data_IF_555388362655
#
_entry.id   IF_555388362655
#
_cell.length_a   1.000
_cell.length_b   1.000
_cell.length_c   1.000
_cell.angle_alpha   90.00
_cell.angle_beta   90.00
_cell.angle_gamma   90.00
#
_symmetry.space_group_name_H-M   'P 1'
#
loop_
_entity.id
_entity.type
_entity.pdbx_description
1 polymer ?
#
# COMPACT_ATOMS: atom_id res chain seq x y z
N UNK A 1 -1.46 -3.32 -7.97
CA UNK A 1 -2.15 -2.79 -7.86
C UNK A 1 -2.10 -1.64 -7.61
N UNK A 2 -0.54 -1.29 -6.58
CA UNK A 2 -0.08 -0.05 -6.42
C UNK A 2 0.27 0.91 -7.98
N UNK A 3 0.94 0.54 -8.86
CA UNK A 3 1.06 0.96 -9.81
C UNK A 3 -0.36 2.10 -10.34
N UNK A 4 -1.63 1.92 -9.94
CA UNK A 4 -2.60 2.58 -10.30
C UNK A 4 -3.02 3.57 -9.08
N UNK A 5 -1.95 4.04 -8.49
CA UNK A 5 -1.89 5.45 -7.43
C UNK A 5 -1.13 6.47 -8.29
N UNK A 6 -1.02 6.06 -9.43
CA UNK A 6 0.13 7.23 -10.33
C UNK A 6 -0.72 7.89 -11.03
N UNK A 7 -1.05 9.00 -11.16
CA UNK A 7 -1.16 9.99 -11.99
C UNK A 7 -0.35 10.38 -13.07
N UNK A 8 0.12 11.07 -14.06
CA UNK A 8 0.22 11.39 -15.30
C UNK A 8 0.40 12.92 -14.92
N UNK A 9 1.01 13.59 -15.11
CA UNK A 9 1.76 15.08 -14.70
C UNK A 9 1.31 15.88 -15.98
N UNK A 10 0.38 16.26 -15.11
CA UNK A 10 -0.55 17.18 -16.65
C UNK A 10 0.51 18.21 -17.77
N UNK A 11 -0.37 17.98 -18.43
CA UNK A 11 0.71 18.69 -19.46
C UNK A 11 2.06 17.94 -20.59
N UNK A 12 2.32 16.81 -20.00
CA UNK A 12 2.80 15.69 -20.80
C UNK A 12 2.72 15.28 -22.15
N UNK A 13 4.19 15.55 -22.81
CA UNK A 13 4.05 15.39 -24.25
C UNK A 13 3.39 14.05 -24.73
N UNK A 14 3.26 14.10 -25.83
CA UNK A 14 2.39 12.83 -26.59
C UNK A 14 3.51 11.86 -26.72
N UNK A 15 4.78 12.00 -26.77
CA UNK A 15 6.01 10.87 -26.41
C UNK A 15 6.82 10.65 -25.37
N UNK A 16 6.11 11.26 -24.39
CA UNK A 16 6.98 10.99 -23.15
C UNK A 16 5.39 9.87 -22.17
N UNK A 17 3.82 10.11 -22.95
CA UNK A 17 3.09 9.20 -22.67
C UNK A 17 2.49 8.07 -23.12
N UNK A 18 3.63 8.15 -24.43
CA UNK A 18 3.41 6.90 -24.78
C UNK A 18 4.77 5.85 -24.27
N UNK A 19 5.52 6.67 -23.98
CA UNK A 19 6.72 5.77 -23.52
C UNK A 19 5.87 5.25 -21.97
N UNK A 20 5.62 5.81 -21.02
CA UNK A 20 4.54 5.66 -19.68
C UNK A 20 3.69 4.45 -20.13
N UNK A 21 2.89 4.98 -21.05
CA UNK A 21 1.86 3.45 -21.83
C UNK A 21 2.92 2.09 -21.87
N UNK A 22 4.04 1.89 -22.34
CA UNK A 22 4.64 0.68 -23.03
C UNK A 22 5.53 -0.04 -21.99
N UNK A 23 5.24 0.81 -20.50
CA UNK A 23 6.34 0.60 -19.14
C UNK A 23 4.88 -0.18 -18.16
N UNK A 24 3.50 -0.11 -18.88
CA UNK A 24 2.48 -0.59 -18.03
C UNK A 24 1.53 -1.38 -18.53
N UNK A 25 0.74 -2.38 -17.97
CA UNK A 25 -0.18 -3.21 -18.81
C UNK A 25 -0.93 -2.76 -19.60
N UNK A 26 -1.15 -3.52 -20.85
CA UNK A 26 -1.91 -2.99 -21.91
C UNK A 26 -3.25 -2.46 -21.27
N UNK A 27 -4.16 -3.31 -20.06
CA UNK A 27 -5.10 -2.61 -19.49
C UNK A 27 -5.21 -1.72 -17.98
N UNK A 28 -4.34 -1.01 -18.48
CA UNK A 28 -3.94 0.13 -17.25
C UNK A 28 -3.83 1.58 -18.04
N UNK A 29 -5.04 2.34 -18.07
CA UNK A 29 -4.52 3.59 -19.02
C UNK A 29 -4.29 5.17 -17.60
N UNK A 30 -3.33 5.54 -17.53
CA UNK A 30 -3.00 6.54 -16.72
C UNK A 30 -3.69 8.05 -17.49
N UNK A 31 -3.59 7.97 -18.38
CA UNK A 31 -4.37 9.27 -18.90
C UNK A 31 -6.14 9.47 -18.78
N UNK A 32 -6.37 7.99 -18.81
CA UNK A 32 -8.27 8.43 -19.17
C UNK A 32 -8.22 7.54 -17.65
N UNK A 33 -8.00 6.91 -16.71
CA UNK A 33 -8.29 6.31 -15.53
C UNK A 33 -7.23 6.29 -14.17
N UNK A 34 -7.21 7.80 -13.78
CA UNK A 34 -5.89 8.15 -13.06
C UNK A 34 -7.46 7.36 -11.24
N UNK A 35 -6.78 7.15 -10.33
CA UNK A 35 -7.65 6.36 -9.29
C UNK A 35 -8.55 7.32 -8.73
N UNK A 36 -9.23 7.15 -8.65
CA UNK A 36 -10.06 8.05 -7.31
C UNK A 36 -10.04 7.96 -6.24
N UNK A 37 -10.01 9.03 -5.33
CA UNK A 37 -10.40 8.76 -3.75
C UNK A 37 -11.13 7.92 -3.51
N UNK A 38 -12.13 7.19 -4.05
CA UNK A 38 -13.21 6.07 -3.22
C UNK A 38 -12.35 4.98 -3.41
N UNK A 39 -11.69 4.88 -4.12
CA UNK A 39 -10.93 3.44 -4.98
C UNK A 39 -9.74 3.31 -4.11
N UNK A 40 -8.75 4.38 -3.52
CA UNK A 40 -8.12 4.55 -2.57
C UNK A 40 -8.92 4.56 -1.04
N UNK A 41 -9.36 5.00 -0.76
CA UNK A 41 -10.27 4.49 0.56
C UNK A 41 -10.74 3.61 0.74
N UNK A 42 -11.37 3.00 -0.23
CA UNK A 42 -11.75 1.00 -0.54
C UNK A 42 -10.65 0.38 -0.49
N UNK A 43 -9.18 0.49 -0.98
CA UNK A 43 -8.28 -0.09 -0.80
C UNK A 43 -7.60 0.25 0.86
N UNK A 44 -7.84 1.84 1.18
CA UNK A 44 -7.45 1.56 2.73
C UNK A 44 -8.00 0.76 3.82
N UNK A 45 -9.46 0.53 3.27
CA UNK A 45 -10.34 -0.43 4.45
C UNK A 45 -9.64 -1.58 3.69
N UNK A 46 -10.08 -2.46 2.77
CA UNK A 46 -9.26 -3.56 2.43
C UNK A 46 -8.09 -4.06 3.26
N UNK A 47 -6.78 -3.23 3.32
CA UNK A 47 -5.56 -3.11 3.97
C UNK A 47 -6.29 -3.39 5.52
N UNK A 48 -7.06 -2.35 6.08
CA UNK A 48 -7.44 -2.89 7.34
C UNK A 48 -8.13 -3.41 7.80
N UNK A 49 -9.01 -4.45 7.38
CA UNK A 49 -9.81 -5.30 6.72
C UNK A 49 -8.95 -6.68 6.82
N UNK A 50 -7.88 -6.42 6.24
CA UNK A 50 -7.01 -7.97 6.11
C UNK A 50 -6.15 -8.10 7.57
N UNK A 51 -6.16 -6.80 8.36
CA UNK A 51 -5.37 -7.22 9.76
C UNK A 51 -5.84 -7.05 10.83
N UNK A 52 -7.15 -6.25 10.61
CA UNK A 52 -8.50 -6.53 11.50
C UNK A 52 -8.71 -8.19 11.84
N UNK A 53 -9.15 -8.45 13.50
CA UNK A 53 -9.83 -9.82 13.64
C UNK A 53 -11.13 -10.17 13.06
N UNK A 54 -11.07 -10.71 11.85
CA UNK A 54 -12.30 -11.88 11.26
C UNK A 54 -12.96 -12.36 12.22
N UNK A 55 -14.11 -12.08 12.43
CA UNK A 55 -15.03 -12.92 13.50
C UNK A 55 -15.22 -13.27 12.21
N UNK A 56 -15.52 -14.72 12.27
CA UNK A 56 -16.61 -15.67 11.38
C UNK A 56 -18.06 -15.94 11.90
N UNK A 57 -18.62 -15.06 11.19
CA UNK A 57 -19.97 -15.52 11.96
C UNK A 57 -20.48 -16.96 11.34
N UNK A 58 -20.49 -17.99 11.94
CA UNK A 58 -20.38 -18.99 11.88
C UNK A 58 -22.18 -19.51 11.46
N UNK A 59 -22.46 -19.56 10.60
CA UNK A 59 -23.66 -19.75 10.32
C UNK A 59 -24.06 -20.83 10.62
N UNK A 60 -25.00 -20.84 11.75
CA UNK A 60 -24.98 -21.63 13.05
C UNK A 60 -25.77 -23.07 12.32
N UNK A 61 -24.70 -24.18 11.66
CA UNK A 61 -25.36 -25.63 12.13
C UNK A 61 -25.56 -25.92 13.42
N UNK A 62 -26.57 -26.33 13.96
CA UNK A 62 -26.98 -27.30 14.83
C UNK A 62 -26.45 -28.61 15.36
N UNK A 63 -25.06 -28.15 15.63
CA UNK A 63 -24.38 -29.61 16.44
C UNK A 63 -23.50 -28.71 17.55
N UNK A 64 -23.31 -28.44 18.51
CA UNK A 64 -22.43 -27.98 19.50
C UNK A 64 -22.24 -29.51 20.01
N UNK A 65 -20.64 -29.47 20.11
CA UNK A 65 -19.55 -29.65 20.49
C UNK A 65 -18.14 -29.45 20.25
N UNK A 66 -17.07 -29.16 20.37
CA UNK A 66 -15.51 -28.78 20.57
C UNK A 66 -15.08 -27.93 19.26
N UNK A 67 -15.52 -27.18 18.68
CA UNK A 67 -15.32 -26.29 17.55
C UNK A 67 -15.05 -24.35 18.78
N UNK A 68 -13.68 -24.62 19.26
CA UNK A 68 -13.44 -23.25 19.78
C UNK A 68 -13.37 -22.37 18.55
N UNK A 69 -13.80 -21.49 19.05
CA UNK A 69 -14.02 -19.58 18.08
C UNK A 69 -12.64 -19.67 17.57
N UNK A 70 -12.03 -20.11 17.01
CA UNK A 70 -10.55 -19.78 16.48
C UNK A 70 -11.41 -18.31 15.15
N UNK A 71 -10.75 -17.34 16.36
CA UNK A 71 -10.69 -15.90 15.82
C UNK A 71 -9.67 -16.27 14.80
N UNK A 72 -9.43 -16.34 13.39
CA UNK A 72 -8.65 -16.64 12.95
C UNK A 72 -7.93 -15.02 11.85
N UNK A 73 -7.36 -14.41 12.53
CA UNK A 73 -6.67 -12.95 11.67
C UNK A 73 -6.02 -13.11 10.32
N UNK A 74 -6.83 -12.75 9.51
CA UNK A 74 -5.42 -13.14 8.66
C UNK A 74 -4.37 -12.06 8.35
N UNK A 75 -4.13 -11.21 9.54
CA UNK A 75 -2.88 -10.67 9.97
C UNK A 75 -1.52 -11.69 9.54
N UNK A 76 -1.13 -12.79 10.53
CA UNK A 76 -0.58 -13.62 10.67
C UNK A 76 0.25 -14.00 9.18
N UNK A 77 -1.00 -14.39 8.11
CA UNK A 77 -0.27 -15.59 7.00
C UNK A 77 -0.22 -13.70 6.01
N UNK A 78 -1.00 -12.64 6.63
CA UNK A 78 -0.54 -11.95 5.75
C UNK A 78 1.23 -10.87 6.12
N UNK A 79 1.56 -11.11 7.23
CA UNK A 79 2.44 -10.26 7.45
C UNK A 79 3.82 -10.15 7.06
N UNK A 80 4.37 -11.55 6.36
CA UNK A 80 5.65 -11.49 5.40
C UNK A 80 4.90 -10.71 4.44
N UNK A 81 3.95 -10.22 3.81
CA UNK A 81 3.59 -9.91 2.37
C UNK A 81 3.59 -8.24 2.63
N UNK A 82 3.20 -7.53 4.02
CA UNK A 82 3.22 -6.08 4.33
C UNK A 82 3.87 -5.62 3.81
N UNK A 83 5.15 -5.98 4.25
CA UNK A 83 6.44 -4.97 4.20
C UNK A 83 6.75 -4.95 2.15
N UNK A 84 5.97 -6.33 1.65
CA UNK A 84 6.27 -5.48 -0.27
C UNK A 84 5.30 -4.71 -0.43
N UNK A 85 4.16 -4.68 0.38
CA UNK A 85 3.02 -3.51 0.03
C UNK A 85 3.30 -2.71 0.40
N UNK A 86 4.43 -2.33 1.71
CA UNK A 86 4.75 -0.71 1.57
C UNK A 86 6.28 -0.18 0.73
N UNK A 87 7.42 -1.04 0.60
CA UNK A 87 8.09 -1.08 -0.49
C UNK A 87 7.58 -0.87 -1.81
N UNK A 88 6.66 -1.27 -2.20
CA UNK A 88 6.11 -0.89 -3.36
C UNK A 88 4.88 0.40 -3.22
N UNK A 89 4.30 1.01 -2.63
CA UNK A 89 3.87 1.85 -2.02
C UNK A 89 5.28 3.07 -1.94
N UNK A 90 6.27 2.43 -1.25
CA UNK A 90 7.24 3.38 -1.32
C UNK A 90 8.25 3.62 -2.57
N UNK A 91 7.86 3.19 -2.81
CA UNK A 91 8.89 3.13 -4.89
C UNK A 91 7.43 3.94 -5.71
N UNK A 92 6.10 3.71 -5.11
CA UNK A 92 5.44 4.69 -6.26
C UNK A 92 5.35 6.02 -6.00
N UNK A 93 5.67 6.69 -4.74
CA UNK A 93 6.27 7.58 -4.56
C UNK A 93 7.45 8.08 -5.36
N UNK A 94 8.47 7.49 -4.83
CA UNK A 94 9.82 8.09 -5.74
C UNK A 94 10.13 7.96 -6.86
N UNK A 95 9.04 8.54 -7.94
CA UNK A 95 9.26 8.88 -9.39
C UNK A 95 10.23 9.83 -9.26
N UNK A 96 11.72 9.21 -9.62
CA UNK A 96 13.22 9.96 -10.06
C UNK A 96 14.02 9.42 -10.53
N UNK A 97 14.71 9.38 -11.26
CA UNK A 97 14.63 9.76 -12.90
C UNK A 97 15.89 9.24 -13.62
N UNK A 98 16.02 7.84 -13.05
CA UNK A 98 16.90 6.41 -13.74
C UNK A 98 16.27 5.31 -14.50
N UNK A 99 15.15 5.46 -14.32
CA UNK A 99 14.32 4.15 -16.14
C UNK A 99 13.40 5.20 -16.45
N UNK A 100 13.29 6.16 -17.46
CA UNK A 100 13.08 6.77 -18.63
C UNK A 100 11.38 6.50 -18.84
N UNK A 101 10.77 5.90 -18.40
CA UNK A 101 9.30 5.55 -18.58
C UNK A 101 8.90 6.43 -17.37
N UNK A 102 8.57 6.21 -16.28
CA UNK A 102 7.93 6.87 -15.10
C UNK A 102 8.26 7.81 -14.18
N UNK A 103 8.82 9.02 -14.83
CA UNK A 103 9.32 9.88 -14.05
C UNK A 103 8.51 11.16 -14.21
N UNK A 104 7.39 10.84 -15.14
CA UNK A 104 6.40 11.57 -15.31
C UNK A 104 5.11 11.66 -14.30
N UNK A 105 5.02 10.80 -13.89
CA UNK A 105 3.63 10.09 -12.96
C UNK A 105 3.86 10.57 -11.25
N UNK A 106 2.88 11.14 -11.22
CA UNK A 106 2.88 11.31 -9.29
C UNK A 106 1.66 10.96 -8.75
N UNK A 107 1.98 10.27 -7.45
CA UNK A 107 0.69 9.80 -6.32
C UNK A 107 -0.06 11.50 -5.83
N UNK A 108 -0.98 11.65 -6.03
CA UNK A 108 -1.94 12.63 -5.03
C UNK A 108 -1.87 12.96 -3.72
N UNK A 109 -1.54 13.93 -3.07
CA UNK A 109 -1.46 14.10 -2.13
C UNK A 109 -2.63 13.90 -1.21
N UNK A 110 -4.17 13.78 -1.99
CA UNK A 110 -5.36 13.03 -1.36
C UNK A 110 -5.11 12.08 -1.02
N UNK A 111 -5.06 10.92 -2.13
CA UNK A 111 -4.83 9.66 -2.36
C UNK A 111 -3.57 9.10 -1.16
N UNK A 112 -2.71 9.60 -0.98
CA UNK A 112 -1.53 9.72 -0.17
C UNK A 112 -2.36 9.99 1.25
N UNK A 113 -3.04 10.79 2.02
CA UNK A 113 -3.80 10.41 2.59
C UNK A 113 -5.71 9.77 3.50
N UNK A 114 -6.05 9.55 2.04
CA UNK A 114 -7.03 8.45 1.88
C UNK A 114 -6.44 6.52 2.02
N UNK A 115 -5.56 6.65 1.62
CA UNK A 115 -4.79 5.42 2.26
C UNK A 115 -4.23 5.15 3.23
N UNK A 116 -3.66 6.19 4.13
CA UNK A 116 -2.82 6.37 5.37
C UNK A 116 -2.88 5.62 6.28
N UNK A 117 -4.65 5.36 6.88
CA UNK A 117 -5.34 3.84 7.68
C UNK A 117 -4.62 2.58 7.41
N UNK A 118 -4.84 2.46 5.95
CA UNK A 118 -4.41 1.11 5.65
C UNK A 118 -2.93 1.01 5.48
N UNK A 119 -2.16 1.76 5.38
CA UNK A 119 -0.73 1.69 5.50
C UNK A 119 -0.31 1.43 7.00
N UNK A 120 -0.69 2.47 7.68
CA UNK A 120 -0.48 2.24 9.29
C UNK A 120 -1.08 0.74 9.93
N UNK A 121 -2.24 0.37 9.91
CA UNK A 121 -2.58 -1.00 9.25
C UNK A 121 -1.56 -1.99 9.26
N UNK A 122 -0.67 -2.05 7.74
CA UNK A 122 0.17 -2.80 7.69
C UNK A 122 1.36 -2.80 8.47
N UNK A 123 1.59 -1.02 9.40
CA UNK A 123 2.69 -1.32 10.09
C UNK A 123 2.85 -1.94 11.08
N UNK A 124 1.35 -2.26 11.96
CA UNK A 124 0.93 -2.90 12.60
C UNK A 124 1.13 -4.38 13.05
N UNK A 125 1.30 -4.95 11.53
CA UNK A 125 1.28 -6.58 11.55
C UNK A 125 2.78 -6.44 11.34
N UNK A 126 4.07 -5.53 10.59
CA UNK A 126 4.76 -5.78 10.07
C UNK A 126 6.22 -5.84 10.94
N UNK A 127 7.06 -6.62 11.38
CA UNK A 127 7.81 -6.69 12.15
C UNK A 127 9.10 -6.09 12.02
N UNK A 128 10.14 -5.40 13.30
CA UNK A 128 10.87 -4.64 12.32
C UNK A 128 12.48 -5.30 12.22
N UNK A 129 12.40 -6.44 12.15
CA UNK A 129 13.14 -7.16 11.25
C UNK A 129 12.79 -7.08 9.82
N UNK A 130 12.16 -7.15 9.45
CA UNK A 130 11.08 -7.42 8.27
C UNK A 130 11.25 -5.66 7.50
N UNK A 131 11.12 -4.67 8.38
CA UNK A 131 11.53 -3.19 8.33
C UNK A 131 13.05 -3.05 7.77
N UNK A 132 13.69 -3.48 8.60
CA UNK A 132 15.54 -3.04 8.48
C UNK A 132 16.15 -3.75 7.15
N UNK A 133 15.16 -5.04 6.99
CA UNK A 133 15.96 -5.59 6.28
C UNK A 133 15.41 -5.14 4.70
N UNK A 134 13.88 -4.22 4.41
CA UNK A 134 13.59 -3.64 3.47
C UNK A 134 14.63 -2.42 3.29
N UNK A 135 14.97 -1.91 4.45
CA UNK A 135 15.64 -0.56 4.39
C UNK A 135 17.00 -0.70 4.02
N UNK A 136 17.43 -1.80 4.26
CA UNK A 136 19.11 -2.20 3.72
C UNK A 136 19.24 -3.01 2.14
N UNK A 137 17.91 -3.88 1.82
CA UNK A 137 18.54 -4.31 0.33
C UNK A 137 17.42 -4.37 -0.29
N UNK A 138 16.31 -3.14 -0.20
CA UNK A 138 14.77 -3.24 -1.08
C UNK A 138 14.83 -1.76 -1.40
N UNK A 139 14.91 -0.69 -0.78
CA UNK A 139 15.33 0.61 -0.98
C UNK A 139 16.39 1.33 -1.75
N UNK A 140 16.36 2.46 -2.05
CA UNK A 140 17.32 3.12 -2.78
C UNK A 140 17.56 4.07 -1.15
N UNK A 141 18.36 5.55 -1.20
CA UNK A 141 18.49 6.22 -0.37
C UNK A 141 17.25 7.56 -0.04
N UNK A 142 16.50 7.32 -1.35
CA UNK A 142 15.23 8.12 -1.43
C UNK A 142 14.04 7.45 -0.32
N UNK A 143 13.99 6.06 -0.97
CA UNK A 143 13.42 5.27 -0.64
C UNK A 143 13.17 5.40 1.41
N UNK A 144 14.56 4.99 1.13
CA UNK A 144 14.79 4.59 2.71
C UNK A 144 14.34 6.11 3.99
N UNK A 145 14.41 7.26 3.12
CA UNK A 145 13.86 8.50 3.93
C UNK A 145 12.52 8.35 4.18
N UNK A 146 11.82 7.99 2.80
CA UNK A 146 10.33 7.98 2.74
C UNK A 146 9.75 6.92 3.92
N UNK A 147 10.47 5.44 4.02
CA UNK A 147 9.99 4.63 4.49
C UNK A 147 10.09 5.23 6.12
N UNK A 148 11.14 5.94 6.43
CA UNK A 148 11.10 5.89 7.72
C UNK A 148 10.29 6.87 8.04
N UNK A 149 10.15 8.28 7.30
CA UNK A 149 8.65 9.02 7.66
C UNK A 149 7.72 8.55 7.67
N UNK A 150 7.14 7.48 7.20
CA UNK A 150 5.88 6.73 7.38
C UNK A 150 5.79 5.43 8.62
N UNK A 151 6.77 4.95 8.88
CA UNK A 151 7.85 4.35 10.14
C UNK A 151 7.14 4.92 11.58
N UNK A 152 8.06 6.48 11.32
CA UNK A 152 7.82 7.60 12.64
C UNK A 152 6.54 8.11 12.74
N UNK A 153 5.45 8.68 11.46
CA UNK A 153 4.29 8.81 11.82
C UNK A 153 3.80 7.75 12.24
N UNK A 154 3.56 6.63 11.62
CA UNK A 154 2.65 5.57 12.22
C UNK A 154 3.22 5.57 13.71
N UNK A 155 4.18 5.54 14.61
CA UNK A 155 4.63 5.35 15.62
C UNK A 155 4.41 6.73 16.62
N UNK A 156 4.13 7.48 16.19
CA UNK A 156 3.96 8.97 16.50
C UNK A 156 2.20 9.14 16.91
N UNK A 157 1.45 8.42 16.15
CA UNK A 157 -0.17 7.91 15.91
C UNK A 157 -0.44 7.35 16.49
N UNK A 158 0.24 6.27 16.77
CA UNK A 158 0.32 5.01 17.97
C UNK A 158 0.41 5.30 19.35
N UNK A 159 1.19 6.19 19.43
CA UNK A 159 1.61 6.84 20.89
C UNK A 159 0.38 7.90 21.73
N UNK A 160 -0.09 8.23 20.91
CA UNK A 160 -1.56 9.52 20.75
C UNK A 160 -3.01 8.73 21.67
N UNK A 161 -2.47 7.58 21.42
CA UNK A 161 -4.35 6.89 21.26
C UNK A 161 -4.01 5.99 22.78
N UNK A 162 -2.91 6.38 23.62
CA UNK A 162 -2.84 5.66 25.08
C UNK A 162 -2.92 6.50 25.73
#
# INVERSE_FOLDING_TARGET
>A
MIHLLRAAIPRLGAAQLRTIQRSLPTWLDVEHLPLDETCARALARLLSAITARTITLAIRSRTAADSSDKVDSLAKPFARHAIHVLVAYVRALLSSPSSSALSATFVPSTLQRALEPGLFALCDITNSHDRDAALVGMLDSAGKTIMKRLWSSWEAQRYKGQ
#
